data_IF_736883265514
#
_entry.id   IF_736883265514
#
_cell.length_a   1.000
_cell.length_b   1.000
_cell.length_c   1.000
_cell.angle_alpha   90.00
_cell.angle_beta   90.00
_cell.angle_gamma   90.00
#
_symmetry.space_group_name_H-M   'P 1'
#
loop_
_entity.id
_entity.type
_entity.pdbx_description
1 polymer ?
#
# COMPACT_ATOMS: atom_id res chain seq x y z
N UNK A 1 -16.75 15.17 18.74
CA UNK A 1 -16.59 14.19 17.59
C UNK A 1 -15.34 14.36 16.63
N UNK A 2 -14.08 13.44 16.95
CA UNK A 2 -13.36 13.65 16.24
C UNK A 2 -13.37 11.96 15.63
N UNK A 3 -13.82 12.26 14.05
CA UNK A 3 -14.15 11.03 12.85
C UNK A 3 -13.04 11.39 12.08
N UNK A 4 -12.13 10.17 12.22
CA UNK A 4 -11.00 9.86 11.18
C UNK A 4 -11.77 9.39 10.85
N UNK A 5 -11.97 9.74 9.58
CA UNK A 5 -12.39 9.54 7.85
C UNK A 5 -11.26 8.45 7.20
N UNK A 6 -11.91 6.63 7.66
CA UNK A 6 -11.19 5.90 6.77
C UNK A 6 -11.31 5.70 4.90
N UNK A 7 -10.76 6.11 4.76
CA UNK A 7 -10.35 6.46 3.07
C UNK A 7 -9.34 5.45 2.97
N UNK A 8 -9.95 4.72 1.92
CA UNK A 8 -9.29 3.30 1.00
C UNK A 8 -7.87 4.00 0.60
N UNK A 9 -7.02 3.19 0.60
CA UNK A 9 -5.62 3.37 0.00
C UNK A 9 -5.24 2.49 -0.37
N UNK A 10 -4.70 2.66 -1.59
CA UNK A 10 -3.92 1.90 -2.95
C UNK A 10 -2.90 2.15 -3.75
N UNK A 11 -1.93 1.10 -3.47
CA UNK A 11 -0.42 1.42 -4.15
C UNK A 11 -0.34 -0.06 -5.08
N UNK A 12 0.29 0.54 -6.56
CA UNK A 12 -0.10 -0.35 -7.37
C UNK A 12 2.03 -0.45 -7.25
N UNK A 13 2.58 -1.79 -6.93
CA UNK A 13 4.32 -2.03 -7.03
C UNK A 13 4.92 -2.51 -7.96
N UNK A 14 5.45 -2.38 -8.81
CA UNK A 14 5.97 -3.22 -9.46
C UNK A 14 7.40 -3.90 -8.79
N UNK A 15 7.60 -5.26 -9.45
CA UNK A 15 9.29 -6.13 -8.57
C UNK A 15 10.25 -5.33 -10.25
N UNK A 16 10.84 -4.64 -10.07
CA UNK A 16 12.35 -4.79 -10.79
C UNK A 16 13.79 -5.13 -10.17
N UNK A 17 14.29 -5.25 -11.40
CA UNK A 17 16.02 -5.42 -10.87
C UNK A 17 16.81 -4.37 -9.78
N UNK A 18 16.05 -3.19 -9.48
CA UNK A 18 16.47 -2.09 -8.97
C UNK A 18 15.59 -2.22 -7.45
N UNK A 19 14.77 -2.59 -7.32
CA UNK A 19 13.55 -2.68 -5.82
C UNK A 19 12.60 -2.87 -6.52
N UNK A 20 11.67 -2.42 -5.56
CA UNK A 20 10.05 -2.40 -5.38
C UNK A 20 10.07 -1.03 -6.07
N UNK A 21 9.22 -0.61 -7.31
CA UNK A 21 9.22 0.90 -8.07
C UNK A 21 7.47 0.46 -7.76
N UNK A 22 7.53 2.00 -7.04
CA UNK A 22 5.78 2.56 -7.33
C UNK A 22 5.43 3.06 -8.37
N UNK A 23 4.28 2.63 -8.73
CA UNK A 23 3.40 2.87 -10.14
C UNK A 23 2.18 3.71 -9.54
N UNK A 24 1.10 3.66 -9.66
CA UNK A 24 -0.20 4.31 -9.63
C UNK A 24 -0.37 4.11 -8.16
N UNK A 25 -1.00 4.62 -7.28
CA UNK A 25 -1.49 5.26 -6.07
C UNK A 25 -2.95 5.48 -6.28
N UNK A 26 -3.46 4.97 -5.42
CA UNK A 26 -5.68 5.81 -5.63
C UNK A 26 -5.38 6.15 -4.04
N UNK A 27 -5.98 7.11 -3.61
CA UNK A 27 -7.34 7.50 -2.36
C UNK A 27 -8.14 7.89 -2.32
N UNK A 28 -9.09 7.46 -1.32
CA UNK A 28 -10.44 7.63 -1.77
C UNK A 28 -10.83 9.09 -1.26
N UNK A 29 -9.79 9.97 -1.16
CA UNK A 29 -10.38 11.78 -0.62
C UNK A 29 -9.30 11.87 0.47
N UNK A 30 -9.66 13.35 0.74
CA UNK A 30 -8.27 14.37 1.62
C UNK A 30 -8.76 13.84 3.19
N UNK A 31 -8.29 12.71 3.78
CA UNK A 31 -7.90 12.63 5.05
C UNK A 31 -7.16 13.59 5.70
N UNK A 32 -6.50 13.57 6.79
CA UNK A 32 -5.71 14.83 7.75
C UNK A 32 -4.09 13.38 6.73
N UNK A 33 -3.01 14.31 6.72
CA UNK A 33 -2.38 13.58 6.02
C UNK A 33 -2.28 13.00 4.85
N UNK A 34 -2.98 12.92 4.03
CA UNK A 34 -3.89 12.61 2.77
C UNK A 34 -3.84 13.06 1.97
N UNK A 35 -3.46 14.67 1.95
CA UNK A 35 -3.18 15.67 1.02
C UNK A 35 -2.19 15.09 -0.46
N UNK A 36 -3.64 14.57 -1.56
CA UNK A 36 -2.70 14.53 -2.85
C UNK A 36 -1.91 15.59 -3.33
N UNK A 37 -1.06 14.51 -4.38
CA UNK A 37 0.27 15.63 -4.97
C UNK A 37 -0.99 16.16 -5.55
N UNK A 38 -0.68 18.01 -6.52
CA UNK A 38 -0.28 18.60 -7.53
C UNK A 38 -1.14 18.06 -8.74
N UNK A 39 -0.07 17.22 -8.90
CA UNK A 39 -0.70 16.26 -10.65
C UNK A 39 -1.59 14.89 -10.43
N UNK A 40 -2.24 15.05 -8.73
CA UNK A 40 -3.33 14.14 -8.67
C UNK A 40 -4.55 14.27 -9.51
N UNK A 41 -5.54 13.08 -9.91
CA UNK A 41 -6.33 13.68 -10.51
C UNK A 41 -7.78 13.35 -9.47
N UNK A 42 -9.12 13.63 -9.44
CA UNK A 42 -9.75 13.42 -9.25
C UNK A 42 -10.94 12.53 -10.30
N UNK A 43 -10.85 11.09 -9.40
CA UNK A 43 -11.79 9.74 -10.65
C UNK A 43 -12.83 8.93 -9.40
N UNK A 44 -13.90 9.35 -9.86
CA UNK A 44 -14.92 8.20 -9.65
C UNK A 44 -15.53 8.83 -7.78
N UNK A 45 -14.31 10.13 -7.43
CA UNK A 45 -14.81 10.98 -5.87
C UNK A 45 -13.13 10.27 -5.06
N UNK A 46 -12.27 9.33 -5.55
CA UNK A 46 -10.95 9.71 -4.99
C UNK A 46 -9.98 10.09 -6.00
N UNK A 47 -8.97 10.30 -5.49
CA UNK A 47 -7.63 10.91 -6.45
C UNK A 47 -7.09 9.93 -6.39
N UNK A 48 -6.39 10.09 -8.23
CA UNK A 48 -4.99 8.91 -8.66
C UNK A 48 -4.04 9.74 -9.18
N UNK A 49 -2.90 9.19 -9.22
CA UNK A 49 -1.37 9.85 -9.27
C UNK A 49 -0.55 8.35 -9.54
N UNK A 50 0.58 9.42 -10.22
CA UNK A 50 1.61 8.20 -10.69
C UNK A 50 2.45 8.79 -9.28
N UNK A 51 3.19 7.35 -9.19
CA UNK A 51 4.55 7.35 -8.12
C UNK A 51 5.48 6.43 -8.53
N UNK A 52 5.51 6.98 -9.82
CA UNK A 52 6.31 6.24 -10.50
C UNK A 52 7.79 7.39 -10.91
N UNK A 53 8.12 8.34 -10.52
CA UNK A 53 8.72 9.55 -10.09
C UNK A 53 9.53 9.39 -9.12
N UNK A 54 9.04 8.76 -7.95
CA UNK A 54 9.83 7.92 -7.27
C UNK A 54 10.98 6.86 -6.90
N UNK A 55 12.24 6.52 -6.65
CA UNK A 55 13.30 5.42 -6.95
C UNK A 55 12.61 4.38 -6.12
N UNK A 56 13.23 3.57 -7.22
CA UNK A 56 12.60 2.20 -6.43
C UNK A 56 13.24 2.02 -5.24
N UNK A 57 12.74 1.31 -4.41
CA UNK A 57 13.06 0.96 -3.14
C UNK A 57 13.12 -0.91 -2.61
N UNK A 58 14.20 -1.18 -2.11
CA UNK A 58 14.32 -2.43 -1.97
C UNK A 58 13.53 -3.17 -0.75
N UNK A 59 12.62 -2.52 0.13
CA UNK A 59 11.89 -3.17 1.03
C UNK A 59 10.62 -1.89 1.57
N UNK A 60 9.33 -2.36 1.29
CA UNK A 60 8.24 -1.69 2.31
C UNK A 60 8.50 -1.88 3.74
N UNK A 61 7.95 -1.05 4.34
CA UNK A 61 7.61 -1.18 5.60
C UNK A 61 5.80 -1.33 6.20
N UNK A 62 5.82 -1.80 6.01
CA UNK A 62 4.38 -2.09 6.10
C UNK A 62 3.51 -2.06 7.64
N UNK A 63 2.25 -0.97 7.83
CA UNK A 63 2.26 -1.35 9.29
C UNK A 63 1.61 -2.39 9.50
N UNK A 64 1.69 -3.35 10.28
CA UNK A 64 0.14 -4.46 10.90
C UNK A 64 -0.46 -3.99 12.60
N UNK A 65 -1.29 -3.47 12.28
CA UNK A 65 -1.61 -2.71 13.31
C UNK A 65 -3.31 -3.11 13.47
N UNK A 66 -3.93 -3.76 14.67
CA UNK A 66 -5.08 -3.85 14.87
C UNK A 66 -6.17 -2.69 14.98
N UNK A 67 -5.66 -1.67 14.75
CA UNK A 67 -6.11 0.01 14.72
C UNK A 67 -6.64 0.20 13.22
N UNK A 68 -5.62 -0.15 12.30
CA UNK A 68 -6.01 0.55 11.07
C UNK A 68 -6.83 -1.02 10.47
N UNK A 69 -7.32 -0.67 9.70
CA UNK A 69 -8.18 -2.13 8.58
C UNK A 69 -6.71 -2.87 8.08
N UNK A 70 -7.25 -3.97 8.14
CA UNK A 70 -6.51 -5.12 7.65
C UNK A 70 -5.80 -4.66 6.12
N UNK A 71 -4.23 -4.80 5.63
CA UNK A 71 -3.31 -4.62 4.78
C UNK A 71 -3.96 -6.14 4.16
N UNK A 72 -4.07 -5.74 2.74
CA UNK A 72 -4.21 -6.68 1.70
C UNK A 72 -3.15 -6.81 0.63
N UNK A 73 -2.80 -7.89 0.28
CA UNK A 73 -1.51 -8.21 -0.38
C UNK A 73 -2.48 -8.90 -2.02
N UNK A 74 -2.51 -7.55 -2.90
CA UNK A 74 -3.52 -8.35 -4.24
C UNK A 74 -2.15 -8.61 -5.07
N UNK A 75 -2.42 -9.17 -6.57
CA UNK A 75 -1.62 -9.85 -7.21
C UNK A 75 -2.31 -9.17 -8.51
N UNK A 76 -1.62 -8.28 -9.90
CA UNK A 76 -2.37 -7.13 -10.61
C UNK A 76 -3.08 -8.48 -11.57
N UNK A 77 -2.37 -9.67 -11.82
CA UNK A 77 -3.47 -11.20 -12.43
C UNK A 77 -4.68 -11.32 -12.02
N UNK A 78 -5.32 -10.59 -10.73
CA UNK A 78 -6.81 -10.71 -10.06
C UNK A 78 -6.56 -12.41 -9.73
N UNK A 79 -5.65 -12.95 -9.31
CA UNK A 79 -5.77 -14.40 -9.00
C UNK A 79 -5.59 -14.25 -7.48
N UNK A 80 -5.99 -13.25 -6.90
CA UNK A 80 -6.23 -12.95 -5.74
C UNK A 80 -5.60 -12.16 -4.24
N UNK A 81 -7.00 -11.50 -3.36
CA UNK A 81 -5.99 -10.81 -2.68
C UNK A 81 -5.82 -11.82 -1.08
N UNK A 82 -4.64 -11.78 -0.80
CA UNK A 82 -4.59 -12.16 1.00
C UNK A 82 -3.86 -11.56 1.90
N UNK A 83 -4.63 -11.40 2.72
CA UNK A 83 -4.52 -10.03 4.19
C UNK A 83 -2.59 -10.47 4.33
N UNK A 84 -2.23 -9.40 4.73
CA UNK A 84 -0.70 -9.88 4.95
C UNK A 84 -0.51 -10.06 6.04
N UNK A 85 -1.13 -9.79 6.98
CA UNK A 85 -1.06 -10.61 8.13
C UNK A 85 -0.99 -12.58 8.03
N UNK A 86 -1.68 -12.98 7.09
CA UNK A 86 -2.01 -14.56 6.92
C UNK A 86 -0.54 -14.77 5.83
N UNK A 87 -0.21 -14.20 5.25
CA UNK A 87 1.23 -14.06 4.17
C UNK A 87 2.31 -13.94 5.14
N UNK A 88 2.67 -13.25 6.20
CA UNK A 88 3.96 -13.43 6.99
C UNK A 88 3.63 -14.42 7.86
N UNK A 89 2.92 -14.84 8.12
CA UNK A 89 3.01 -16.33 9.26
C UNK A 89 2.91 -15.74 10.69
N UNK A 90 1.90 -14.48 10.78
CA UNK A 90 1.90 -13.67 11.98
C UNK A 90 1.55 -14.45 12.98
N UNK A 91 1.76 -14.24 14.88
CA UNK A 91 0.85 -15.05 15.61
C UNK A 91 -0.03 -13.87 15.86
N UNK A 92 -1.33 -14.24 16.60
CA UNK A 92 -2.20 -13.00 17.11
C UNK A 92 -1.56 -12.24 17.87
N UNK A 93 -1.75 -10.62 18.16
CA UNK A 93 -0.85 -9.82 19.11
C UNK A 93 0.14 -9.17 18.64
N UNK A 94 1.21 -9.48 17.74
CA UNK A 94 2.30 -9.28 16.77
C UNK A 94 1.84 -7.98 16.26
N UNK A 95 2.42 -6.84 16.68
CA UNK A 95 2.22 -5.15 15.99
C UNK A 95 3.35 -4.65 15.50
N UNK A 96 4.15 -5.71 15.48
CA UNK A 96 5.78 -4.95 14.75
C UNK A 96 5.06 -5.09 13.00
N UNK A 97 5.65 -4.02 12.45
CA UNK A 97 5.71 -3.89 11.07
C UNK A 97 5.90 -5.17 10.17
N UNK A 98 5.19 -5.16 9.22
CA UNK A 98 5.91 -6.34 8.30
C UNK A 98 6.76 -5.68 7.07
N UNK A 99 8.11 -6.10 7.18
CA UNK A 99 8.83 -5.73 6.07
C UNK A 99 8.04 -6.73 4.34
N UNK A 100 8.20 -6.23 3.49
CA UNK A 100 8.07 -6.63 2.27
C UNK A 100 9.20 -6.16 1.38
N UNK A 101 9.71 -7.18 0.87
CA UNK A 101 10.61 -6.97 -0.17
C UNK A 101 10.53 -8.44 -1.69
N UNK A 102 11.48 -7.75 -2.49
CA UNK A 102 11.47 -8.93 -3.41
C UNK A 102 12.38 -9.81 -3.80
N UNK A 103 11.70 -11.24 -3.98
CA UNK A 103 12.57 -11.89 -4.00
C UNK A 103 13.37 -12.32 -5.00
N UNK A 104 14.54 -12.69 -5.60
CA UNK A 104 14.91 -12.60 -6.07
C UNK A 104 15.57 -14.36 -6.19
N UNK A 105 15.26 -15.22 -7.18
CA UNK A 105 16.34 -16.31 -7.01
C UNK A 105 17.28 -16.25 -8.20
N UNK A 106 18.41 -16.98 -7.25
CA UNK A 106 19.31 -16.95 -7.92
C UNK A 106 19.14 -18.62 -8.43
#
# INVERSE_FOLDING_TARGET
>A
MHSVEKTPWEEHWSVTPQGLQLGLVRIGGSGAGMEPPEDARLVNGGFEYSGSTRPPVPQLLLPDSAFTGPLNLCRDDGTGCLPLHTLAARNSGDSRPILLSACFRE
#
